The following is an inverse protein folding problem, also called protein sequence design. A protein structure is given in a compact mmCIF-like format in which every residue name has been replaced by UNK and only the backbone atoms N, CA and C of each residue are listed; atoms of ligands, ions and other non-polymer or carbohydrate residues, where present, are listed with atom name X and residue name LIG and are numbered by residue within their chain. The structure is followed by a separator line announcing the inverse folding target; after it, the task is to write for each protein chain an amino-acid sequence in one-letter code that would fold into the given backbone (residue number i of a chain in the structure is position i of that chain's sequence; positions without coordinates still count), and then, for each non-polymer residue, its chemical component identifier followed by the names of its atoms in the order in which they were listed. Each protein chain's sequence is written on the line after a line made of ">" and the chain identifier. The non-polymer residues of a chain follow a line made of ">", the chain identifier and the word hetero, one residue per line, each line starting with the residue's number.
data_IF_037780279563
#
_entry.id   IF_037780279563
#
_cell.length_a   1.000
_cell.length_b   1.000
_cell.length_c   1.000
_cell.angle_alpha   90.00
_cell.angle_beta   90.00
_cell.angle_gamma   90.00
#
_symmetry.space_group_name_H-M   'P 1'
#
loop_
_entity.id
_entity.type
_entity.pdbx_description
1 polymer ?
#
# COMPACT_ATOMS: atom_id res chain seq x y z
N UNK A 1 20.70 8.81 -8.47
CA UNK A 1 21.37 8.94 -10.21
C UNK A 1 20.00 8.69 -10.81
N UNK A 2 18.83 7.29 -10.56
CA UNK A 2 17.51 7.34 -11.48
C UNK A 2 16.89 8.90 -11.63
N UNK A 3 16.26 9.26 -10.22
CA UNK A 3 15.61 10.57 -9.94
C UNK A 3 16.52 12.27 -10.81
N UNK A 4 17.46 12.20 -10.92
CA UNK A 4 18.27 13.08 -11.72
C UNK A 4 17.99 12.96 -13.19
N UNK A 5 17.97 11.61 -13.51
CA UNK A 5 17.64 11.09 -14.75
C UNK A 5 16.16 11.61 -15.27
N UNK A 6 15.03 11.56 -14.52
CA UNK A 6 14.05 11.66 -14.80
C UNK A 6 13.73 13.63 -14.48
N UNK A 7 14.29 14.59 -14.02
CA UNK A 7 14.40 15.37 -13.36
C UNK A 7 14.47 15.94 -15.19
N UNK A 8 15.41 15.26 -15.50
CA UNK A 8 16.21 16.11 -16.87
C UNK A 8 15.39 15.93 -18.04
N UNK A 9 14.99 14.43 -18.28
CA UNK A 9 14.29 14.10 -18.99
C UNK A 9 13.07 14.90 -19.01
N UNK A 10 12.41 15.03 -17.73
CA UNK A 10 10.67 15.88 -18.09
C UNK A 10 11.27 17.40 -17.87
N UNK A 11 12.28 17.52 -17.88
CA UNK A 11 13.17 19.38 -17.99
C UNK A 11 13.45 19.11 -20.04
N UNK A 12 13.28 18.42 -21.22
CA UNK A 12 13.83 18.06 -21.88
C UNK A 12 12.27 17.75 -22.70
N UNK A 13 11.23 16.82 -22.12
CA UNK A 13 10.34 16.61 -22.65
C UNK A 13 9.55 17.88 -22.74
N UNK A 14 9.16 18.97 -21.89
CA UNK A 14 8.39 19.47 -21.70
C UNK A 14 8.97 20.72 -21.34
N UNK A 15 9.74 21.49 -21.98
CA UNK A 15 10.41 22.76 -21.90
C UNK A 15 9.71 24.01 -21.21
N UNK A 16 8.55 23.97 -21.41
CA UNK A 16 7.44 25.28 -21.36
C UNK A 16 6.94 24.81 -19.37
N UNK A 17 7.51 23.82 -19.51
CA UNK A 17 7.01 23.39 -17.55
C UNK A 17 7.98 24.04 -16.73
N UNK A 18 8.16 24.76 -15.92
CA UNK A 18 8.89 25.02 -15.24
C UNK A 18 9.07 24.59 -13.93
N UNK A 19 9.39 23.11 -13.82
CA UNK A 19 10.23 22.64 -12.64
C UNK A 19 10.45 23.60 -11.68
N UNK A 20 9.44 23.60 -10.38
CA UNK A 20 10.28 24.48 -9.11
C UNK A 20 10.92 23.95 -8.37
N UNK A 21 10.59 22.77 -8.14
CA UNK A 21 11.03 22.08 -6.54
C UNK A 21 10.84 20.49 -7.17
N UNK A 22 11.78 19.99 -6.55
CA UNK A 22 11.20 18.22 -6.30
C UNK A 22 10.87 17.80 -5.40
N UNK A 23 9.58 16.70 -4.73
CA UNK A 23 9.31 16.18 -3.65
C UNK A 23 9.94 15.10 -4.14
N UNK A 24 10.58 14.35 -3.05
CA UNK A 24 11.38 13.45 -2.82
C UNK A 24 10.96 12.41 -1.92
N UNK A 25 9.98 11.27 -1.78
CA UNK A 25 10.05 10.57 -0.49
C UNK A 25 10.97 9.61 -0.22
N UNK A 26 12.05 9.20 -1.54
CA UNK A 26 12.88 8.10 -0.84
C UNK A 26 11.95 6.61 -1.05
N UNK A 27 12.53 5.70 -1.36
CA UNK A 27 12.33 4.39 -0.91
C UNK A 27 12.40 3.57 0.52
N UNK A 28 11.54 3.41 1.09
CA UNK A 28 11.70 3.12 2.39
C UNK A 28 12.26 1.85 2.24
N UNK A 29 13.50 1.78 3.45
CA UNK A 29 14.17 0.40 3.56
C UNK A 29 13.96 0.11 5.00
N UNK A 30 13.67 1.03 6.08
CA UNK A 30 13.05 0.51 7.40
C UNK A 30 12.16 1.79 7.68
N UNK A 31 11.37 1.10 7.97
CA UNK A 31 9.73 1.85 8.95
C UNK A 31 9.19 1.52 10.21
N UNK A 32 9.63 2.26 11.34
CA UNK A 32 9.32 2.52 13.02
C UNK A 32 8.52 3.31 13.36
N UNK A 33 7.92 3.25 14.10
CA UNK A 33 7.28 4.47 15.06
C UNK A 33 8.42 5.68 15.52
N UNK A 34 9.43 5.45 15.81
CA UNK A 34 10.53 6.23 15.96
C UNK A 34 11.20 6.91 14.79
N UNK A 35 11.39 5.97 14.07
CA UNK A 35 12.46 6.65 12.72
C UNK A 35 12.00 5.76 11.30
N UNK A 36 11.99 6.28 10.21
CA UNK A 36 12.24 5.67 9.26
C UNK A 36 13.29 6.12 8.32
N UNK A 37 13.96 5.00 7.55
CA UNK A 37 15.33 5.21 6.64
C UNK A 37 14.83 5.01 5.19
N UNK A 38 15.50 5.98 4.25
CA UNK A 38 14.56 5.91 2.81
C UNK A 38 15.88 6.28 2.30
N UNK A 39 16.06 4.69 1.01
CA UNK A 39 17.11 5.35 0.45
C UNK A 39 17.36 6.03 -0.68
N UNK A 40 18.31 6.85 -1.23
CA UNK A 40 18.08 8.22 -2.18
C UNK A 40 18.79 9.33 -1.23
N UNK A 41 19.39 9.70 -1.89
CA UNK A 41 20.19 11.37 -1.17
C UNK A 41 19.45 12.31 -1.81
N UNK A 42 18.61 13.23 -1.29
CA UNK A 42 18.23 14.57 -1.93
C UNK A 42 18.98 15.72 -2.06
N UNK A 43 20.46 15.26 -1.11
CA UNK A 43 21.56 16.04 -1.67
C UNK A 43 21.89 16.10 -3.06
N UNK A 44 22.42 15.15 -3.26
CA UNK A 44 22.80 14.69 -5.03
C UNK A 44 21.73 15.28 -5.71
N UNK A 45 20.58 14.89 -5.54
CA UNK A 45 19.85 15.80 -6.49
C UNK A 45 19.52 17.31 -6.50
N UNK A 46 19.87 17.67 -5.34
CA UNK A 46 20.15 18.98 -5.53
C UNK A 46 20.89 19.95 -6.53
N UNK A 47 22.24 18.98 -5.62
CA UNK A 47 23.50 19.67 -6.66
C UNK A 47 23.51 19.21 -8.16
N UNK A 48 22.99 18.05 -9.02
CA UNK A 48 22.87 17.88 -10.01
C UNK A 48 21.33 18.64 -11.01
N UNK A 49 20.72 18.95 -10.28
CA UNK A 49 19.45 19.68 -10.88
C UNK A 49 19.06 21.40 -11.10
N UNK A 50 19.65 21.74 -9.62
CA UNK A 50 19.98 22.97 -9.35
C UNK A 50 18.11 23.19 -8.56
N UNK A 51 18.05 22.39 -8.17
CA UNK A 51 16.19 22.59 -7.72
C UNK A 51 16.23 22.68 -6.21
N UNK A 52 15.55 22.97 -5.61
CA UNK A 52 15.43 22.99 -4.53
C UNK A 52 14.30 21.33 -4.05
N UNK A 53 14.70 20.61 -3.09
CA UNK A 53 14.28 19.29 -2.84
C UNK A 53 13.67 19.40 -1.36
N UNK A 54 12.07 18.82 -1.67
CA UNK A 54 11.61 18.50 -0.37
C UNK A 54 11.36 16.80 -0.16
N UNK A 55 12.06 16.68 0.66
CA UNK A 55 13.07 15.26 1.37
C UNK A 55 11.94 14.75 3.05
N UNK A 56 12.81 13.61 3.15
CA UNK A 56 12.25 13.27 4.58
C UNK A 56 10.84 13.74 5.93
N UNK A 57 10.21 13.36 4.63
CA UNK A 57 8.58 13.77 5.35
C UNK A 57 8.29 12.77 5.97
N UNK A 58 8.78 11.30 6.00
CA UNK A 58 8.22 10.55 7.64
C UNK A 58 8.93 10.92 8.97
N UNK A 59 10.18 10.86 8.93
CA UNK A 59 10.99 11.57 10.41
C UNK A 59 10.10 12.81 10.36
N UNK A 60 9.60 13.67 9.53
CA UNK A 60 9.25 14.85 9.99
C UNK A 60 8.09 14.94 10.27
N UNK A 61 7.01 14.01 10.35
CA UNK A 61 6.02 13.59 10.81
C UNK A 61 5.77 13.19 12.24
N UNK A 62 6.97 12.04 12.33
CA UNK A 62 7.45 11.51 13.45
C UNK A 62 7.80 12.27 14.51
N UNK A 63 8.57 13.02 14.38
CA UNK A 63 9.51 13.95 15.20
C UNK A 63 8.51 15.09 15.74
N UNK A 64 6.96 14.80 14.64
CA UNK A 64 5.46 15.95 15.53
C UNK A 64 4.79 15.36 16.29
N UNK A 65 5.11 13.70 16.70
CA UNK A 65 4.29 12.92 17.23
C UNK A 65 2.97 12.09 16.11
N UNK A 66 3.60 12.26 15.18
CA UNK A 66 2.90 11.31 13.97
C UNK A 66 3.70 10.12 13.89
N UNK A 67 3.44 9.06 13.01
CA UNK A 67 3.57 7.49 12.83
C UNK A 67 4.67 7.79 11.55
N UNK A 68 5.10 8.73 11.24
CA UNK A 68 5.30 8.74 9.51
C UNK A 68 4.68 7.84 8.94
N UNK A 69 3.86 7.03 8.79
CA UNK A 69 2.81 6.25 7.76
C UNK A 69 1.92 6.16 8.60
N UNK A 70 0.54 6.16 7.44
CA UNK A 70 0.62 6.47 5.87
C UNK A 70 0.70 8.12 5.64
N UNK A 71 1.07 8.48 4.72
CA UNK A 71 1.07 10.38 4.22
C UNK A 71 0.35 10.71 3.41
N UNK A 72 -0.22 9.69 2.46
CA UNK A 72 -1.29 9.80 1.23
C UNK A 72 -2.82 10.41 2.00
N UNK A 73 -3.04 9.91 3.25
CA UNK A 73 -4.18 10.85 3.95
C UNK A 73 -4.59 11.88 3.67
N UNK A 74 -3.40 13.04 3.28
CA UNK A 74 -3.62 14.46 3.49
C UNK A 74 -3.87 14.38 1.68
N UNK A 75 -3.34 13.92 1.23
CA UNK A 75 -3.63 13.95 -0.68
C UNK A 75 -5.06 14.22 -0.74
N UNK A 76 -5.77 12.53 -0.14
CA UNK A 76 -7.01 12.20 -0.24
C UNK A 76 -8.12 13.38 0.26
N UNK A 77 -7.42 13.52 1.49
CA UNK A 77 -8.26 14.86 2.39
C UNK A 77 -8.19 15.89 0.76
N UNK A 78 -7.10 16.76 0.49
CA UNK A 78 -7.26 17.54 -0.54
C UNK A 78 -8.12 17.37 -1.23
N UNK A 79 -7.99 16.24 -2.48
CA UNK A 79 -8.92 16.03 -3.44
C UNK A 79 -10.19 15.33 -3.55
N UNK A 80 -10.38 14.86 -2.60
CA UNK A 80 -11.87 13.84 -2.06
C UNK A 80 -12.23 14.18 -1.58
N UNK A 81 -12.32 15.44 -0.75
CA UNK A 81 -13.05 15.41 0.64
C UNK A 81 -14.34 16.46 0.36
N UNK A 82 -15.69 15.95 0.56
CA UNK A 82 -16.82 16.89 0.50
C UNK A 82 -17.66 16.93 1.65
N UNK A 83 -18.15 18.15 1.63
CA UNK A 83 -18.85 18.72 2.85
C UNK A 83 -19.75 18.04 2.89
N UNK A 84 -20.34 17.04 4.42
CA UNK A 84 -21.43 16.53 4.36
C UNK A 84 -21.43 15.09 4.02
N UNK A 85 -20.24 14.30 3.26
CA UNK A 85 -20.14 13.17 3.08
C UNK A 85 -18.93 12.30 3.21
N UNK A 86 -19.34 11.48 3.73
CA UNK A 86 -18.87 10.02 4.71
C UNK A 86 -18.30 9.08 2.73
N UNK A 87 -16.57 9.34 2.86
CA UNK A 87 -16.24 8.51 1.98
C UNK A 87 -14.85 7.95 2.40
N UNK A 88 -14.93 6.60 1.30
CA UNK A 88 -13.53 6.00 2.01
C UNK A 88 -12.57 5.87 0.29
N UNK A 89 -11.11 6.34 0.52
CA UNK A 89 -10.39 5.82 -0.44
C UNK A 89 -9.43 4.37 -0.31
N UNK A 90 -9.43 3.58 -1.34
CA UNK A 90 -8.70 2.51 -0.89
C UNK A 90 -7.23 2.67 -2.01
N UNK A 91 -6.44 2.44 -1.59
CA UNK A 91 -5.11 1.95 -2.17
C UNK A 91 -5.22 0.73 -2.36
N UNK A 92 -4.70 -0.27 -3.42
CA UNK A 92 -4.45 -1.52 -3.56
C UNK A 92 -3.07 -2.18 -3.92
N UNK A 93 -2.01 -1.33 -2.96
CA UNK A 93 -0.60 -2.03 -3.55
C UNK A 93 -0.47 -3.46 -2.98
N UNK A 94 1.28 -3.40 -2.82
CA UNK A 94 1.69 -4.72 -1.80
C UNK A 94 0.82 -5.08 -0.60
N UNK A 95 0.73 -3.82 0.09
CA UNK A 95 -0.09 -3.60 1.77
C UNK A 95 -1.43 -3.05 0.74
N UNK A 96 -2.36 -3.07 1.38
CA UNK A 96 -3.95 -2.52 0.59
C UNK A 96 -3.92 -1.20 2.23
N UNK A 97 -4.22 0.04 1.81
CA UNK A 97 -4.35 1.26 2.87
C UNK A 97 -5.65 1.73 2.51
N UNK A 98 -6.40 1.95 3.35
CA UNK A 98 -7.69 2.93 3.67
C UNK A 98 -7.64 4.38 4.45
N UNK A 99 -8.25 5.39 3.51
CA UNK A 99 -8.36 6.68 4.14
C UNK A 99 -9.86 6.88 4.29
N UNK A 100 -10.23 7.19 5.28
CA UNK A 100 -11.79 7.24 5.58
C UNK A 100 -11.67 9.11 6.29
N UNK A 101 -12.53 9.60 5.07
CA UNK A 101 -12.80 10.95 5.28
C UNK A 101 -14.47 10.98 5.57
N UNK A 102 -14.70 11.81 6.49
CA UNK A 102 -16.21 12.79 7.10
C UNK A 102 -16.21 14.16 6.87
N UNK A 103 -16.89 14.51 5.73
CA UNK A 103 -16.51 15.97 5.04
C UNK A 103 -15.18 16.16 4.88
N UNK A 104 -14.70 17.70 5.35
CA UNK A 104 -13.25 17.67 5.12
C UNK A 104 -12.31 17.45 6.45
N UNK A 105 -12.81 15.91 7.06
CA UNK A 105 -11.97 15.53 8.02
C UNK A 105 -11.10 13.99 8.03
N UNK A 106 -10.12 13.46 8.52
CA UNK A 106 -9.63 12.52 8.31
C UNK A 106 -10.17 12.37 9.53
N UNK A 107 -10.72 10.53 8.93
CA UNK A 107 -11.62 10.38 10.56
C UNK A 107 -10.55 9.11 10.96
N UNK A 108 -10.45 8.56 9.87
CA UNK A 108 -9.07 6.99 9.97
C UNK A 108 -8.09 6.94 9.00
N UNK A 109 -7.46 6.43 8.91
CA UNK A 109 -6.02 6.21 7.84
C UNK A 109 -5.15 5.01 8.87
N UNK A 110 -5.40 3.56 7.62
CA UNK A 110 -4.77 2.63 8.47
C UNK A 110 -4.11 1.38 7.02
N UNK A 111 -3.43 1.09 7.30
CA UNK A 111 -3.39 -0.32 6.77
C UNK A 111 -4.56 -1.15 6.76
N UNK A 112 -4.69 -2.07 6.14
CA UNK A 112 -5.74 -3.02 6.35
C UNK A 112 -5.74 -4.50 5.92
N UNK A 113 -4.83 -4.85 5.26
CA UNK A 113 -4.51 -6.37 4.74
C UNK A 113 -3.36 -6.39 3.76
N UNK A 114 -3.42 -7.34 3.38
CA UNK A 114 -2.19 -7.90 2.44
C UNK A 114 -3.34 -7.09 1.07
N UNK A 115 -2.56 -6.92 0.40
CA UNK A 115 -2.87 -6.44 -1.23
C UNK A 115 -3.03 -7.31 -2.24
N UNK A 116 -1.40 -6.76 -3.36
CA UNK A 116 -1.07 -7.86 -3.72
C UNK A 116 0.42 -8.58 -3.60
N UNK A 117 0.87 -8.46 -2.42
CA UNK A 117 2.02 -8.71 -1.66
C UNK A 117 2.41 -10.86 -1.64
N UNK A 118 1.46 -10.99 -1.43
CA UNK A 118 1.03 -12.58 -1.41
C UNK A 118 0.75 -13.17 -2.42
N UNK A 119 -0.12 -12.40 -3.49
CA UNK A 119 -0.27 -12.92 -5.04
C UNK A 119 0.97 -12.54 -5.82
N UNK A 120 1.34 -11.80 -5.55
CA UNK A 120 2.90 -11.57 -6.44
C UNK A 120 4.07 -12.86 -5.77
N UNK A 121 4.30 -13.02 -4.79
CA UNK A 121 5.03 -13.88 -4.03
C UNK A 121 4.51 -15.74 -4.68
N UNK A 122 3.41 -15.51 -3.99
CA UNK A 122 3.18 -16.58 -4.79
C UNK A 122 3.28 -16.79 -6.42
N UNK A 123 3.05 -15.94 -7.40
CA UNK A 123 3.74 -15.80 -8.73
C UNK A 123 4.49 -16.40 -8.92
N UNK A 124 5.46 -15.45 -8.10
CA UNK A 124 6.94 -15.92 -8.49
C UNK A 124 7.55 -17.47 -7.93
N UNK A 125 6.72 -17.87 -6.74
CA UNK A 125 7.35 -19.18 -6.38
C UNK A 125 6.14 -20.32 -7.68
N UNK A 126 5.51 -19.59 -8.16
CA UNK A 126 4.60 -20.68 -9.51
C UNK A 126 5.70 -20.63 -10.51
N UNK A 127 6.37 -19.77 -10.85
CA UNK A 127 7.41 -19.31 -12.23
C UNK A 127 6.27 -18.39 -12.85
N UNK A 128 4.88 -18.04 -12.97
CA UNK A 128 4.24 -17.81 -13.91
C UNK A 128 4.83 -16.02 -14.24
N UNK A 129 5.92 -15.34 -13.46
CA UNK A 129 6.00 -13.96 -13.82
C UNK A 129 6.08 -13.25 -12.46
N UNK A 130 6.84 -11.99 -12.19
CA UNK A 130 6.25 -11.13 -10.97
C UNK A 130 4.93 -11.30 -10.40
N UNK A 131 3.89 -11.32 -11.19
CA UNK A 131 2.78 -11.28 -10.80
C UNK A 131 1.20 -11.74 -11.70
N UNK A 132 0.28 -11.92 -11.14
CA UNK A 132 -0.06 -12.97 -12.13
C UNK A 132 -1.08 -11.75 -12.75
N UNK A 133 -1.05 -12.11 -13.95
CA UNK A 133 -1.56 -10.59 -14.98
C UNK A 133 -2.77 -11.21 -15.26
N UNK A 134 -3.84 -10.25 -15.52
CA UNK A 134 -5.21 -9.78 -15.47
C UNK A 134 -6.07 -10.86 -14.17
N UNK A 135 -5.41 -10.90 -13.67
CA UNK A 135 -5.79 -13.04 -12.25
C UNK A 135 -6.07 -13.92 -12.71
N UNK A 136 -5.50 -13.78 -14.27
CA UNK A 136 -5.70 -15.22 -14.63
C UNK A 136 -6.07 -16.15 -14.69
N UNK A 137 -4.43 -16.45 -13.59
CA UNK A 137 -4.30 -17.79 -12.76
C UNK A 137 -5.56 -18.23 -11.69
N UNK A 138 -5.28 -17.20 -10.93
CA UNK A 138 -6.80 -16.95 -9.84
C UNK A 138 -8.15 -17.05 -10.41
N UNK A 139 -8.07 -16.79 -11.65
CA UNK A 139 -9.63 -16.56 -12.02
C UNK A 139 -10.14 -18.34 -12.58
N UNK A 140 -9.40 -19.33 -12.85
CA UNK A 140 -8.77 -20.30 -13.02
C UNK A 140 -9.57 -21.54 -11.54
N UNK A 141 -9.25 -20.70 -10.54
CA UNK A 141 -9.48 -21.38 -8.93
C UNK A 141 -10.47 -21.30 -8.07
N UNK A 142 -10.62 -21.92 -7.42
CA UNK A 142 -11.88 -21.60 -6.14
C UNK A 142 -11.27 -21.51 -5.31
N UNK A 143 -11.57 -20.30 -4.14
CA UNK A 143 -10.94 -20.31 -2.85
C UNK A 143 -11.36 -21.31 -2.10
N UNK A 144 -10.03 -21.72 -1.56
CA UNK A 144 -10.34 -23.22 0.10
C UNK A 144 -10.52 -22.19 1.12
N UNK A 145 -11.55 -23.00 1.23
CA UNK A 145 -12.35 -22.58 2.94
C UNK A 145 -11.22 -22.66 4.02
N UNK A 146 -10.57 -23.58 3.90
CA UNK A 146 -9.95 -23.85 5.20
C UNK A 146 -8.43 -22.94 5.18
N UNK A 147 -7.82 -22.92 4.00
CA UNK A 147 -6.51 -21.83 3.87
C UNK A 147 -7.08 -20.30 4.32
N UNK A 148 -8.06 -20.04 3.71
CA UNK A 148 -9.04 -18.73 4.24
C UNK A 148 -9.06 -18.41 5.34
N UNK A 149 -10.02 -19.73 6.43
CA UNK A 149 -9.95 -19.29 7.62
C UNK A 149 -8.63 -19.26 8.61
N UNK A 150 -7.87 -20.01 8.16
CA UNK A 150 -6.62 -20.06 8.44
C UNK A 150 -5.83 -18.38 8.54
N UNK A 151 -6.05 -18.04 7.46
CA UNK A 151 -5.47 -16.99 7.28
C UNK A 151 -6.47 -15.88 7.79
N UNK A 152 -7.25 -15.69 7.70
CA UNK A 152 -8.49 -14.73 8.56
C UNK A 152 -7.86 -15.03 10.08
N UNK A 153 -7.72 -16.17 10.66
CA UNK A 153 -7.54 -15.93 12.11
C UNK A 153 -6.58 -15.51 12.64
N UNK A 154 -5.25 -15.52 11.90
CA UNK A 154 -3.76 -14.60 12.03
C UNK A 154 -3.64 -13.11 11.57
N UNK A 155 -5.12 -12.88 11.23
CA UNK A 155 -5.14 -11.83 11.09
C UNK A 155 -6.04 -10.74 11.61
N UNK A 156 -7.21 -12.18 12.57
CA UNK A 156 -8.31 -10.91 13.26
C UNK A 156 -8.22 -10.05 14.71
N UNK A 157 -6.81 -10.45 15.11
CA UNK A 157 -6.48 -9.27 16.13
C UNK A 157 -5.73 -8.10 15.89
N UNK A 158 -5.59 -7.90 14.82
CA UNK A 158 -5.08 -6.86 14.19
C UNK A 158 -6.45 -5.52 14.12
N UNK A 159 -5.75 -5.00 15.35
CA UNK A 159 -6.76 -3.35 15.58
C UNK A 159 -6.29 -2.21 14.66
N UNK A 160 -7.13 -1.51 14.52
CA UNK A 160 -6.92 -0.50 13.29
C UNK A 160 -6.90 1.17 14.50
N UNK A 161 -6.04 1.92 13.82
CA UNK A 161 -5.53 2.30 13.18
C UNK A 161 -4.22 1.38 13.13
N UNK A 162 -3.69 0.92 11.82
CA UNK A 162 -2.14 0.18 12.15
C UNK A 162 -1.14 0.22 10.86
N UNK A 163 -0.24 0.22 10.98
CA UNK A 163 0.81 0.33 9.66
C UNK A 163 1.75 -1.15 10.15
N UNK A 164 1.74 -2.01 8.58
CA UNK A 164 1.96 -3.12 8.39
C UNK A 164 3.21 -2.83 7.60
N UNK A 165 4.23 -4.28 8.13
CA UNK A 165 5.47 -4.66 6.94
C UNK A 165 5.14 -5.54 6.04
N UNK A 166 5.40 -5.57 4.96
CA UNK A 166 5.43 -6.90 3.89
C UNK A 166 5.88 -8.20 4.30
N UNK A 167 7.09 -8.00 5.33
CA UNK A 167 7.62 -9.29 5.89
C UNK A 167 6.64 -10.25 7.07
N UNK A 168 5.52 -9.49 7.51
CA UNK A 168 4.59 -9.88 8.28
C UNK A 168 4.04 -10.90 7.71
N UNK A 169 2.90 -10.35 6.55
CA UNK A 169 2.28 -11.03 5.53
C UNK A 169 2.78 -12.12 5.00
N UNK A 170 4.58 -12.71 4.74
CA UNK A 170 4.96 -13.00 4.39
C UNK A 170 5.27 -14.21 5.00
N UNK A 171 5.34 -14.41 5.95
CA UNK A 171 5.35 -15.25 7.80
C UNK A 171 4.48 -15.95 8.01
N UNK A 172 3.09 -15.24 7.83
CA UNK A 172 1.63 -15.61 8.14
C UNK A 172 1.42 -16.63 6.82
N UNK A 173 1.93 -16.75 5.82
CA UNK A 173 1.65 -17.50 4.72
C UNK A 173 2.66 -18.16 4.35
N UNK A 174 4.05 -18.33 4.72
CA UNK A 174 4.69 -19.15 5.00
C UNK A 174 4.33 -20.55 5.92
N UNK A 175 3.70 -19.78 7.33
CA UNK A 175 2.63 -20.56 8.19
C UNK A 175 1.85 -21.79 7.82
N UNK A 176 1.12 -21.73 6.49
CA UNK A 176 0.16 -22.13 6.06
C UNK A 176 0.71 -23.18 4.78
N UNK A 177 2.36 -23.64 4.81
CA UNK A 177 2.44 -24.80 4.07
C UNK A 177 2.29 -25.83 4.13
N UNK A 178 1.74 -25.83 5.12
CA UNK A 178 0.75 -27.46 5.04
C UNK A 178 -0.45 -27.67 4.17
N UNK A 179 -1.10 -26.27 4.37
CA UNK A 179 -2.37 -26.43 3.53
C UNK A 179 -1.94 -25.99 2.34
N UNK A 180 -0.81 -25.74 1.62
CA UNK A 180 -0.64 -25.07 0.61
C UNK A 180 -0.26 -26.93 -0.38
N UNK A 181 0.31 -28.11 0.63
CA UNK A 181 0.74 -28.81 -0.41
C UNK A 181 -0.61 -29.85 -0.85
N UNK A 182 -1.82 -29.74 -0.50
CA UNK A 182 -2.82 -29.98 -0.90
C UNK A 182 -3.82 -29.33 -1.45
N UNK A 183 -3.49 -28.11 -2.07
CA UNK A 183 -4.36 -26.99 -2.88
C UNK A 183 -3.52 -26.69 -3.85
N UNK A 184 -4.62 -26.76 -5.19
CA UNK A 184 -3.56 -26.40 -6.60
C UNK A 184 -3.46 -24.28 -6.49
N UNK A 185 -2.59 -24.42 -7.09
CA UNK A 185 -1.69 -23.34 -6.94
C UNK A 185 -2.97 -22.33 -7.86
N UNK A 186 -3.85 -22.83 -8.63
CA UNK A 186 -5.50 -21.61 -8.94
C UNK A 186 -5.78 -21.27 -7.91
N UNK A 187 -6.33 -22.36 -6.73
CA UNK A 187 -7.17 -22.16 -5.82
C UNK A 187 -6.43 -21.23 -4.49
N UNK A 188 -4.80 -21.33 -4.56
CA UNK A 188 -4.36 -20.64 -3.80
C UNK A 188 -4.36 -19.28 -4.22
N UNK A 189 -4.34 -18.84 -5.44
CA UNK A 189 -4.22 -17.52 -6.18
C UNK A 189 -5.30 -17.06 -5.62
N UNK A 190 -6.57 -17.67 -6.39
CA UNK A 190 -7.97 -17.02 -5.66
C UNK A 190 -8.35 -17.27 -4.55
N UNK A 191 -7.77 -17.61 -3.09
CA UNK A 191 -8.15 -18.09 -1.72
C UNK A 191 -7.32 -16.76 -1.50
N UNK A 192 -6.44 -15.85 -1.82
CA UNK A 192 -5.49 -14.71 -1.66
C UNK A 192 -6.14 -13.54 -2.02
N UNK A 193 -6.77 -13.54 -3.65
CA UNK A 193 -7.74 -12.72 -3.92
C UNK A 193 -9.05 -12.76 -3.07
N UNK A 194 -9.73 -13.38 -2.49
CA UNK A 194 -10.51 -13.06 -1.45
C UNK A 194 -9.89 -12.76 -0.16
N UNK A 195 -8.99 -13.08 0.12
CA UNK A 195 -8.64 -12.77 1.01
C UNK A 195 -8.43 -11.16 1.27
N UNK A 196 -7.55 -10.82 0.60
CA UNK A 196 -7.44 -9.06 0.19
C UNK A 196 -9.26 -8.58 0.28
N UNK A 197 -9.90 -8.97 -0.56
CA UNK A 197 -11.50 -8.42 -0.92
C UNK A 197 -11.84 -8.40 0.89
N UNK A 198 -11.69 -9.39 1.50
CA UNK A 198 -12.87 -9.25 3.01
C UNK A 198 -11.77 -8.54 3.67
N UNK A 199 -10.64 -8.72 3.75
CA UNK A 199 -9.87 -7.22 4.31
C UNK A 199 -10.68 -5.78 4.12
N UNK A 200 -10.53 -5.96 2.69
CA UNK A 200 -10.97 -4.63 2.53
C UNK A 200 -12.51 -4.18 2.67
N UNK A 201 -13.09 -5.19 2.84
CA UNK A 201 -14.95 -5.20 3.46
C UNK A 201 -14.92 -4.93 4.73
N UNK A 202 -13.70 -5.62 5.34
CA UNK A 202 -13.74 -5.60 7.04
C UNK A 202 -13.34 -4.06 7.64
N UNK A 203 -12.52 -3.81 6.67
CA UNK A 203 -12.23 -1.91 6.79
C UNK A 203 -13.22 -1.16 6.82
N UNK A 204 -14.08 -1.44 5.55
CA UNK A 204 -15.15 -0.79 4.69
C UNK A 204 -16.22 -1.02 6.30
N UNK A 205 -16.48 -1.99 7.03
CA UNK A 205 -17.50 -1.79 7.87
C UNK A 205 -17.31 -1.43 9.58
N UNK A 206 -15.83 -1.45 9.19
CA UNK A 206 -15.06 -0.47 11.02
C UNK A 206 -15.42 1.07 10.90
N UNK A 207 -15.43 1.18 9.20
CA UNK A 207 -15.83 2.98 8.88
C UNK A 207 -17.00 3.45 9.50
N UNK A 208 -18.02 2.29 9.55
CA UNK A 208 -19.32 2.68 9.74
C UNK A 208 -20.38 2.61 8.56
N UNK A 209 -19.98 2.07 7.07
CA UNK A 209 -20.19 2.09 5.81
C UNK A 209 -20.54 3.66 4.76
N UNK A 210 -19.19 3.48 4.71
CA UNK A 210 -19.27 5.40 3.96
C UNK A 210 -20.20 5.28 3.19
N UNK A 211 -20.73 6.54 2.40
CA UNK A 211 -21.51 6.56 1.53
C UNK A 211 -20.70 6.43 -0.15
N UNK A 212 -19.37 6.43 -0.01
CA UNK A 212 -18.88 6.59 -1.45
C UNK A 212 -17.37 6.23 -1.37
N UNK A 213 -17.57 5.01 -1.98
CA UNK A 213 -16.06 4.49 -1.97
C UNK A 213 -15.68 4.37 -3.21
N UNK A 214 -13.60 5.20 -3.19
CA UNK A 214 -12.75 5.06 -4.28
C UNK A 214 -12.06 3.75 -3.73
N UNK A 215 -11.53 3.04 -5.22
CA UNK A 215 -10.46 2.42 -5.55
C UNK A 215 -9.24 2.42 -6.20
N UNK A 216 -8.07 2.65 -5.79
CA UNK A 216 -7.16 2.68 -7.02
C UNK A 216 -5.70 1.95 -6.79
#
# INVERSE_FOLDING_TARGET
>A
QKSVEIVNFLRKKWPEKNIKAVAFPGQTISHTDEYSIQAGDPEEINMETSLPIYADFRNFDIARGGRGAPLVPEFHKYFFAKEGVSQLIFNIGGISNGTHLVGNTISEASDVGPGNCLLDLMAKNLNIGDFDKNGDTAAKGKSNIRLLNFLLEKLEHLAYPRADDISFYYEIFESSKNFQKTITPNDILCTLVELSALKIRDFYFYCFNPGIVYIH
#
